data_IF_362773474953
#
_entry.id   IF_362773474953
#
_cell.length_a   1.000
_cell.length_b   1.000
_cell.length_c   1.000
_cell.angle_alpha   90.00
_cell.angle_beta   90.00
_cell.angle_gamma   90.00
#
_symmetry.space_group_name_H-M   'P 1'
#
loop_
_entity.id
_entity.type
_entity.pdbx_description
1 polymer ?
#
# COMPACT_ATOMS: atom_id res chain seq x y z
N UNK A 1 -2.78 -10.59 1.89
CA UNK A 1 -2.50 -9.41 2.32
C UNK A 1 -3.38 -7.99 1.74
N UNK A 2 -4.50 -7.59 2.24
CA UNK A 2 -5.02 -6.90 1.55
C UNK A 2 -5.19 -5.50 2.51
N UNK A 3 -4.63 -4.33 2.03
CA UNK A 3 -5.02 -3.41 2.74
C UNK A 3 -6.27 -1.81 2.30
N UNK A 4 -6.32 -1.26 3.07
CA UNK A 4 -7.55 -0.07 3.35
C UNK A 4 -6.32 1.22 3.04
N UNK A 5 -6.69 1.81 1.99
CA UNK A 5 -6.14 3.37 1.86
C UNK A 5 -7.27 3.78 2.86
N UNK A 6 -6.01 5.03 3.96
CA UNK A 6 -6.50 5.65 4.90
C UNK A 6 -6.43 7.04 4.26
N UNK A 7 -5.24 7.66 3.63
CA UNK A 7 -5.05 9.19 2.86
C UNK A 7 -4.62 9.07 1.09
N UNK A 8 -5.19 10.05 1.56
CA UNK A 8 -5.02 10.59 -0.23
C UNK A 8 -3.84 10.16 -0.58
N UNK A 9 -3.69 9.88 -1.64
CA UNK A 9 -1.95 9.64 -2.40
C UNK A 9 -1.51 10.45 -3.17
N UNK A 10 -0.26 11.61 -2.98
CA UNK A 10 -0.40 12.52 -4.06
C UNK A 10 0.50 11.94 -5.12
N UNK A 11 -0.68 11.12 -6.06
CA UNK A 11 -0.63 10.86 -7.69
C UNK A 11 -1.23 11.43 -8.70
N UNK A 12 -1.38 10.77 -9.82
CA UNK A 12 -2.69 11.26 -10.49
C UNK A 12 -3.70 9.80 -10.63
N UNK A 13 -4.76 10.33 -10.53
CA UNK A 13 -6.01 9.59 -10.43
C UNK A 13 -5.65 8.48 -8.82
N UNK A 14 -5.30 9.26 -7.78
CA UNK A 14 -5.18 8.53 -6.48
C UNK A 14 -6.35 6.87 -6.61
N UNK A 15 -6.06 6.07 -6.11
CA UNK A 15 -7.49 5.11 -5.45
C UNK A 15 -7.98 6.01 -4.26
N UNK A 16 -8.97 5.84 -4.12
CA UNK A 16 -10.35 6.08 -3.44
C UNK A 16 -9.82 5.70 -1.72
N UNK A 17 -10.24 6.86 -1.13
CA UNK A 17 -9.95 6.84 0.53
C UNK A 17 -10.81 6.27 0.73
N UNK A 18 -10.56 4.46 2.10
CA UNK A 18 -11.45 3.80 1.89
C UNK A 18 -11.43 2.31 0.98
N UNK A 19 -11.09 2.83 -0.02
CA UNK A 19 -11.12 1.20 -1.03
C UNK A 19 -9.81 0.73 -0.30
N UNK A 20 -10.39 -0.72 -0.56
CA UNK A 20 -9.64 -2.60 0.21
C UNK A 20 -8.73 -2.94 -1.44
N UNK A 21 -7.43 -2.89 -1.22
CA UNK A 21 -6.55 -3.43 -2.60
C UNK A 21 -5.52 -4.67 -1.96
N UNK A 22 -5.73 -5.54 -2.49
CA UNK A 22 -4.40 -6.29 -2.32
C UNK A 22 -3.34 -5.90 -2.65
N UNK A 23 -2.56 -6.32 -1.76
CA UNK A 23 -1.00 -6.63 -2.17
C UNK A 23 -0.40 -7.28 -2.74
N UNK A 24 0.77 -6.76 -4.04
CA UNK A 24 0.94 -7.45 -5.03
C UNK A 24 2.76 -7.53 -4.94
N UNK A 25 2.79 -6.35 -4.07
CA UNK A 25 4.67 -6.53 -4.03
C UNK A 25 4.52 -6.16 -2.39
N UNK A 26 5.58 -6.66 -1.21
CA UNK A 26 5.72 -5.68 0.00
C UNK A 26 7.38 -5.50 0.14
N UNK A 27 7.71 -4.25 0.42
CA UNK A 27 9.29 -3.87 0.53
C UNK A 27 9.22 -3.54 2.01
N UNK A 28 10.42 -4.24 2.86
CA UNK A 28 11.10 -4.69 3.81
C UNK A 28 12.44 -3.74 4.19
N UNK A 29 12.71 -2.78 5.19
CA UNK A 29 14.12 -2.32 5.32
C UNK A 29 14.94 -3.99 5.94
N UNK A 30 15.99 -3.84 4.87
CA UNK A 30 16.91 -4.44 5.81
C UNK A 30 18.04 -4.12 7.12
N UNK A 31 18.34 -5.23 7.59
CA UNK A 31 18.16 -6.58 8.17
C UNK A 31 18.08 -6.46 9.57
N UNK A 32 18.01 -5.39 10.48
CA UNK A 32 17.02 -4.99 12.27
C UNK A 32 15.81 -4.79 11.81
N UNK A 33 15.28 -4.25 11.16
CA UNK A 33 13.80 -3.98 11.26
C UNK A 33 12.89 -4.63 10.48
N UNK A 34 12.32 -5.61 11.26
CA UNK A 34 11.12 -6.30 10.17
C UNK A 34 9.81 -4.83 9.52
N UNK A 35 9.91 -3.87 9.56
CA UNK A 35 9.16 -2.91 9.05
C UNK A 35 9.01 -2.91 7.74
N UNK A 36 7.79 -2.95 7.33
CA UNK A 36 7.40 -2.93 6.06
C UNK A 36 7.77 -1.40 6.04
N UNK A 37 8.22 -1.02 4.40
CA UNK A 37 8.88 0.28 4.10
C UNK A 37 7.71 0.14 3.04
N UNK A 38 7.45 -0.20 1.94
CA UNK A 38 6.01 0.09 1.37
C UNK A 38 5.13 -1.30 0.49
N UNK A 39 4.23 -0.88 0.51
CA UNK A 39 2.97 -2.17 0.19
C UNK A 39 3.37 -1.88 -1.47
N UNK A 40 3.20 -2.44 -2.57
CA UNK A 40 2.39 -2.34 -4.28
C UNK A 40 0.85 -3.39 -3.98
N UNK A 41 0.19 -2.11 -4.75
CA UNK A 41 -0.98 -2.47 -4.87
C UNK A 41 -1.19 -2.45 -6.78
N UNK A 42 -1.99 -3.13 -7.08
CA UNK A 42 -2.21 -2.87 -8.82
C UNK A 42 -4.18 -1.75 -8.67
N UNK A 43 -3.95 -0.95 -9.49
CA UNK A 43 -4.81 -0.49 -9.52
C UNK A 43 -4.83 -0.07 -11.57
N UNK A 44 -5.97 -0.26 -12.13
CA UNK A 44 -6.38 0.21 -13.36
C UNK A 44 -5.18 -0.29 -14.35
N UNK A 45 -3.90 -1.48 -14.25
CA UNK A 45 -3.23 -1.70 -14.56
C UNK A 45 -1.87 -1.13 -14.57
N UNK A 46 -1.99 -0.19 -13.30
CA UNK A 46 -0.40 0.54 -13.00
C UNK A 46 -0.08 -0.03 -11.42
N UNK A 47 0.88 -0.39 -11.15
CA UNK A 47 1.50 -0.74 -9.82
C UNK A 47 1.81 0.75 -8.64
N UNK A 48 1.17 0.48 -7.67
CA UNK A 48 1.13 2.09 -7.00
C UNK A 48 1.81 1.43 -6.13
N UNK A 49 3.01 2.51 -5.49
CA UNK A 49 3.29 2.11 -4.03
C UNK A 49 2.38 3.04 -3.26
N UNK A 50 2.29 2.18 -1.82
CA UNK A 50 1.82 2.99 -0.70
C UNK A 50 2.68 3.22 0.27
N UNK A 51 2.72 4.14 1.16
CA UNK A 51 3.29 4.04 2.58
C UNK A 51 2.49 3.08 3.83
N UNK A 52 3.11 2.43 4.58
CA UNK A 52 2.32 1.98 6.14
C UNK A 52 1.66 2.94 6.56
N UNK A 53 2.26 4.47 6.33
CA UNK A 53 1.43 5.47 7.25
C UNK A 53 0.05 5.61 6.20
N UNK A 54 0.00 5.69 5.04
CA UNK A 54 -0.87 5.42 4.06
C UNK A 54 -2.32 4.99 4.13
N UNK A 55 -2.26 3.73 4.65
CA UNK A 55 -3.34 2.54 4.72
C UNK A 55 -2.85 1.89 6.23
N UNK A 56 -3.90 0.97 6.32
CA UNK A 56 -4.32 -0.06 7.06
C UNK A 56 -4.29 -1.25 6.59
N UNK A 57 -3.76 -2.46 7.06
CA UNK A 57 -3.59 -3.89 7.12
C UNK A 57 -4.83 -4.29 7.89
N UNK A 58 -5.51 -4.89 6.60
CA UNK A 58 -7.16 -5.36 7.45
C UNK A 58 -6.82 -6.84 6.80
N UNK A 59 -6.29 -7.72 6.58
CA UNK A 59 -6.01 -9.33 5.95
C UNK A 59 -4.40 -9.37 6.13
N UNK A 60 -4.03 -10.30 6.36
CA UNK A 60 -2.58 -10.42 6.13
C UNK A 60 -2.65 -11.69 5.44
#
# INVERSE_FOLDING_TARGET
MKIKITDVLPIVNPPEVGSVHTVTRRETEPPRNRRTKMYYIEVGKREIGVYPRECKVIEE
#
